data_IF_606858888893
#
_entry.id   IF_606858888893
#
_cell.length_a   1.000
_cell.length_b   1.000
_cell.length_c   1.000
_cell.angle_alpha   90.00
_cell.angle_beta   90.00
_cell.angle_gamma   90.00
#
_symmetry.space_group_name_H-M   'P 1'
#
loop_
_entity.id
_entity.type
_entity.pdbx_description
1 polymer ?
#
# COMPACT_ATOMS: atom_id res chain seq x y z
N UNK A 1 6.51 -9.33 0.04
CA UNK A 1 7.47 -8.30 0.09
C UNK A 1 8.10 -8.05 -1.37
N UNK A 2 8.26 -8.43 -2.59
CA UNK A 2 8.36 -8.07 -4.05
C UNK A 2 7.20 -6.79 -4.26
N UNK A 3 6.18 -7.62 -4.07
CA UNK A 3 4.58 -6.73 -4.81
C UNK A 3 4.55 -5.33 -4.15
N UNK A 4 4.92 -5.01 -2.68
CA UNK A 4 4.82 -4.21 -1.59
C UNK A 4 6.03 -3.07 -2.72
N UNK A 5 6.96 -3.79 -3.06
CA UNK A 5 8.28 -2.93 -3.29
C UNK A 5 7.56 -2.41 -4.70
N UNK A 6 7.03 -3.28 -5.43
CA UNK A 6 6.64 -2.95 -6.84
C UNK A 6 5.93 -1.88 -7.24
N UNK A 7 4.94 -2.00 -5.75
CA UNK A 7 3.42 -0.73 -5.66
C UNK A 7 4.26 0.47 -5.33
N UNK A 8 4.93 0.76 -3.99
CA UNK A 8 5.83 1.58 -3.58
C UNK A 8 6.69 2.67 -4.35
N UNK A 9 7.53 1.57 -5.22
CA UNK A 9 8.28 2.31 -6.28
C UNK A 9 7.53 2.82 -7.52
N UNK A 10 6.37 2.88 -7.87
CA UNK A 10 5.47 2.89 -8.93
C UNK A 10 4.92 3.98 -8.55
N UNK A 11 4.18 3.97 -7.09
CA UNK A 11 3.55 4.82 -6.33
C UNK A 11 4.49 6.15 -5.95
N UNK A 12 5.83 6.07 -5.42
CA UNK A 12 6.77 7.22 -4.83
C UNK A 12 8.38 6.69 -5.15
N UNK A 13 8.76 7.10 -6.03
CA UNK A 13 10.05 6.64 -7.00
C UNK A 13 11.42 7.55 -5.69
N UNK A 14 11.04 8.61 -5.33
CA UNK A 14 11.53 8.87 -4.30
C UNK A 14 11.71 8.82 -3.25
N UNK A 15 10.39 8.62 -2.38
CA UNK A 15 10.04 7.64 -1.51
C UNK A 15 10.75 6.55 -0.70
N UNK A 16 10.22 5.76 -1.85
CA UNK A 16 11.21 4.31 -2.00
C UNK A 16 12.47 4.37 -2.26
N UNK A 17 13.40 5.34 -3.11
CA UNK A 17 14.75 5.02 -2.92
C UNK A 17 15.07 5.65 -1.57
N UNK A 18 14.45 6.51 -0.68
CA UNK A 18 15.28 7.35 0.39
C UNK A 18 14.52 6.21 1.49
N UNK A 19 13.59 5.47 1.25
CA UNK A 19 13.63 4.39 2.41
C UNK A 19 14.46 3.42 2.87
N UNK A 20 15.15 3.15 1.44
CA UNK A 20 16.47 2.75 1.35
C UNK A 20 17.48 2.52 2.74
N UNK A 21 17.63 3.82 2.96
CA UNK A 21 18.38 4.04 4.09
C UNK A 21 17.88 3.86 5.73
N UNK A 22 16.88 3.39 5.70
CA UNK A 22 16.28 2.55 6.67
C UNK A 22 16.98 1.43 7.23
N UNK A 23 17.02 1.25 8.35
CA UNK A 23 17.31 -0.28 8.95
C UNK A 23 16.67 -1.25 8.65
N UNK A 24 16.93 -2.47 8.37
CA UNK A 24 15.97 -3.47 7.70
C UNK A 24 14.50 -3.63 8.11
N UNK A 25 14.54 -3.90 9.51
CA UNK A 25 13.09 -4.18 10.16
C UNK A 25 12.20 -2.78 9.68
N UNK A 26 12.64 -1.83 9.93
CA UNK A 26 12.00 -0.51 9.23
C UNK A 26 11.25 -0.20 7.92
N UNK A 27 12.08 -0.50 7.25
CA UNK A 27 12.21 -0.21 6.05
C UNK A 27 10.96 -1.50 5.18
N UNK A 28 10.92 -2.57 5.89
CA UNK A 28 10.46 -4.12 5.56
C UNK A 28 8.96 -3.52 6.53
N UNK A 29 8.64 -2.75 7.48
CA UNK A 29 7.29 -2.21 7.75
C UNK A 29 7.02 -0.88 6.69
N UNK A 30 7.59 -0.36 6.56
CA UNK A 30 7.36 0.76 5.82
C UNK A 30 6.69 0.25 4.49
N UNK A 31 7.56 -0.51 3.72
CA UNK A 31 7.28 -1.36 2.18
C UNK A 31 5.68 -1.59 2.57
N UNK A 32 4.99 -2.48 3.22
CA UNK A 32 4.29 -2.28 4.00
C UNK A 32 3.12 -1.58 3.62
N UNK A 33 3.56 -0.91 4.76
CA UNK A 33 3.03 0.50 5.23
C UNK A 33 2.01 1.02 4.26
N UNK A 34 3.31 1.59 3.33
CA UNK A 34 3.11 2.23 1.97
C UNK A 34 2.80 1.45 0.85
N UNK A 35 2.98 0.13 0.30
CA UNK A 35 2.16 0.04 -0.46
C UNK A 35 0.75 -0.46 -0.28
N UNK A 36 0.71 -0.71 1.13
CA UNK A 36 -1.30 -0.83 1.83
C UNK A 36 -1.84 0.09 1.38
N UNK A 37 -1.38 1.38 1.89
CA UNK A 37 -2.28 2.95 1.87
C UNK A 37 -2.13 3.17 0.18
N UNK A 38 -1.03 2.92 -0.69
CA UNK A 38 -1.13 3.44 -2.17
C UNK A 38 -2.70 2.77 -2.69
N UNK A 39 -2.84 1.47 -2.65
CA UNK A 39 -3.82 0.57 -3.27
C UNK A 39 -4.87 1.70 -3.09
N UNK A 40 -5.30 1.81 -2.01
CA UNK A 40 -6.41 2.79 -1.58
C UNK A 40 -6.87 3.93 -2.01
N UNK A 41 -5.57 4.37 -2.11
CA UNK A 41 -5.67 5.79 -2.54
C UNK A 41 -5.67 6.15 -4.03
N UNK A 42 -5.09 4.76 -4.75
CA UNK A 42 -5.02 4.35 -6.43
C UNK A 42 -6.93 5.05 -6.85
N UNK A 43 -7.83 3.78 -6.17
CA UNK A 43 -9.06 3.84 -6.21
C UNK A 43 -9.67 5.27 -5.73
N UNK A 44 -9.17 6.04 -5.17
CA UNK A 44 -9.74 7.56 -5.16
C UNK A 44 -9.17 8.17 -5.94
N UNK A 45 -8.11 8.08 -6.36
CA UNK A 45 -7.28 9.57 -7.11
C UNK A 45 -7.35 9.43 -8.39
N UNK A 46 -7.58 8.07 -8.88
CA UNK A 46 -7.50 7.43 -10.42
C UNK A 46 -8.68 8.16 -11.21
N UNK A 47 -9.14 8.17 -12.38
CA UNK A 47 -10.22 8.97 -13.19
C UNK A 47 -10.40 8.08 -14.38
N UNK A 48 -11.82 7.36 -14.26
CA UNK A 48 -12.75 7.43 -12.74
C UNK A 48 -12.40 7.10 -11.67
N UNK A 49 -13.06 7.48 -10.69
CA UNK A 49 -12.26 6.63 -9.69
C UNK A 49 -13.25 5.76 -9.49
N UNK A 50 -13.15 5.00 -8.39
CA UNK A 50 -13.20 3.54 -8.28
C UNK A 50 -13.74 2.46 -6.56
N UNK A 51 -15.02 3.48 -6.35
CA UNK A 51 -15.41 2.95 -5.20
C UNK A 51 -15.60 2.15 -4.83
N UNK A 52 -16.02 1.25 -6.22
CA UNK A 52 -16.53 -0.27 -5.75
C UNK A 52 -15.25 -1.18 -5.42
N UNK A 53 -14.46 -0.97 -5.70
CA UNK A 53 -12.60 -1.41 -5.63
C UNK A 53 -12.45 -1.35 -4.14
N UNK A 54 -12.51 0.02 -3.48
CA UNK A 54 -12.19 0.95 -2.68
C UNK A 54 -13.76 -0.02 -1.40
N UNK A 55 -14.51 -0.50 -1.34
CA UNK A 55 -15.85 -0.87 -0.79
C UNK A 55 -14.90 -2.20 -0.69
N UNK A 56 -14.95 -2.94 -1.66
CA UNK A 56 -14.52 -4.27 -1.69
C UNK A 56 -13.17 -4.38 -0.35
N UNK A 57 -12.04 -3.88 -0.61
CA UNK A 57 -10.65 -3.71 0.03
C UNK A 57 -11.28 -3.41 1.49
N UNK A 58 -12.25 -2.39 2.00
CA UNK A 58 -12.89 -2.48 3.58
C UNK A 58 -13.43 -3.72 3.60
N UNK A 59 -13.79 -4.32 3.22
CA UNK A 59 -14.51 -5.47 3.83
C UNK A 59 -13.56 -6.53 3.79
N UNK A 60 -12.94 -6.99 2.93
CA UNK A 60 -11.71 -7.67 2.89
C UNK A 60 -10.69 -7.47 4.51
N UNK A 61 -10.42 -6.20 4.38
CA UNK A 61 -9.53 -6.01 5.79
C UNK A 61 -10.55 -5.98 6.94
N UNK A 62 -11.81 -5.85 7.07
CA UNK A 62 -12.78 -6.51 8.18
C UNK A 62 -12.46 -7.34 8.50
N UNK A 63 -12.98 -8.78 7.72
CA UNK A 63 -12.59 -9.91 7.69
C UNK A 63 -11.31 -10.49 8.10
N UNK A 64 -10.47 -9.56 7.22
CA UNK A 64 -8.70 -9.98 7.91
C UNK A 64 -8.46 -9.59 9.55
N UNK A 65 -9.04 -8.66 10.27
CA UNK A 65 -9.08 -7.77 11.64
C UNK A 65 -9.69 -8.92 12.28
N UNK A 66 -10.88 -9.41 12.15
CA UNK A 66 -11.74 -10.12 12.43
C UNK A 66 -10.74 -12.08 12.94
N UNK A 67 -10.21 -12.38 11.91
CA UNK A 67 -9.81 -13.78 12.64
C UNK A 67 -8.48 -13.25 12.74
N UNK A 68 -7.90 -12.42 14.05
CA UNK A 68 -6.43 -12.26 14.40
C UNK A 68 -7.15 -11.64 15.98
#
# INVERSE_FOLDING_TARGET
MEEEQKIFKNGSTTYYFTSKFFPKKIRDDVYKLYSFVRVADDYVDEKPQQPKKLLALEKSYESAVEDH
#
